data_IF_711891295559
#
_entry.id   IF_711891295559
#
_cell.length_a   1.000
_cell.length_b   1.000
_cell.length_c   1.000
_cell.angle_alpha   90.00
_cell.angle_beta   90.00
_cell.angle_gamma   90.00
#
_symmetry.space_group_name_H-M   'P 1'
#
loop_
_entity.id
_entity.type
_entity.pdbx_description
1 polymer ?
#
# COMPACT_ATOMS: atom_id res chain seq x y z
N UNK A 1 -4.78 -27.63 -4.10
CA UNK A 1 -4.79 -26.25 -4.30
C UNK A 1 -3.90 -25.62 -5.65
N UNK A 2 -4.53 -25.33 -6.52
CA UNK A 2 -3.62 -24.25 -6.98
C UNK A 2 -3.05 -22.85 -6.34
N UNK A 3 -2.31 -22.42 -7.02
CA UNK A 3 -1.25 -21.08 -6.58
C UNK A 3 -2.36 -20.16 -6.70
N UNK A 4 -2.73 -19.22 -6.18
CA UNK A 4 -3.42 -17.79 -6.71
C UNK A 4 -2.99 -16.85 -7.51
N UNK A 5 -3.59 -16.71 -8.56
CA UNK A 5 -3.64 -15.80 -9.44
C UNK A 5 -2.58 -15.00 -8.95
N UNK A 6 -1.19 -14.33 -9.80
CA UNK A 6 -0.23 -12.96 -9.25
C UNK A 6 -0.43 -12.38 -10.26
N UNK A 7 -0.47 -10.77 -10.32
CA UNK A 7 -1.12 -9.82 -10.98
C UNK A 7 0.12 -10.09 -12.17
N UNK A 8 -0.43 -9.65 -13.48
CA UNK A 8 0.42 -9.23 -14.49
C UNK A 8 2.18 -9.30 -14.52
N UNK A 9 2.27 -7.62 -13.75
CA UNK A 9 2.92 -6.83 -13.35
C UNK A 9 4.37 -7.57 -13.05
N UNK A 10 3.37 -8.56 -11.70
CA UNK A 10 4.61 -9.02 -10.84
C UNK A 10 5.55 -10.41 -11.88
N UNK A 11 4.35 -10.83 -12.82
CA UNK A 11 4.90 -12.33 -13.21
C UNK A 11 5.42 -11.64 -14.50
N UNK A 12 5.66 -10.47 -14.89
CA UNK A 12 6.62 -9.98 -16.26
C UNK A 12 7.89 -9.42 -15.30
N UNK A 13 8.12 -9.15 -13.89
CA UNK A 13 9.35 -8.40 -13.50
C UNK A 13 9.82 -10.06 -12.84
N UNK A 14 9.42 -10.72 -12.78
CA UNK A 14 9.66 -12.36 -11.95
C UNK A 14 10.39 -13.53 -13.38
N UNK A 15 9.86 -12.58 -14.33
CA UNK A 15 11.02 -13.42 -15.99
C UNK A 15 10.73 -14.67 -15.31
N UNK A 16 9.84 -15.41 -15.14
CA UNK A 16 10.10 -16.93 -14.94
C UNK A 16 9.18 -17.46 -16.01
N UNK A 17 8.09 -16.73 -16.33
CA UNK A 17 7.08 -17.19 -17.53
C UNK A 17 7.55 -16.20 -19.00
N UNK A 18 7.41 -16.94 -20.25
CA UNK A 18 7.25 -16.27 -21.41
C UNK A 18 5.96 -15.93 -21.66
N UNK A 19 5.77 -14.85 -21.10
CA UNK A 19 3.79 -15.03 -21.64
C UNK A 19 4.18 -14.02 -22.75
N UNK A 20 3.11 -14.53 -23.49
CA UNK A 20 3.14 -13.67 -25.22
C UNK A 20 2.35 -12.48 -24.86
N UNK A 21 2.52 -11.40 -25.73
CA UNK A 21 2.02 -10.32 -26.06
C UNK A 21 0.74 -10.22 -25.62
N UNK A 22 -0.28 -11.05 -26.82
CA UNK A 22 -1.65 -11.57 -26.24
C UNK A 22 -2.21 -12.00 -25.07
N UNK A 23 -1.46 -13.35 -24.30
CA UNK A 23 -1.63 -13.43 -23.17
C UNK A 23 -1.75 -12.11 -22.27
N UNK A 24 -0.53 -11.37 -21.91
CA UNK A 24 -0.70 -10.36 -21.19
C UNK A 24 -1.49 -8.86 -21.70
N UNK A 25 -2.06 -9.17 -22.31
CA UNK A 25 -3.44 -8.12 -22.74
C UNK A 25 -4.40 -8.65 -22.50
N UNK A 26 -4.40 -10.14 -22.62
CA UNK A 26 -6.19 -10.68 -22.26
C UNK A 26 -5.77 -10.50 -20.79
N UNK A 27 -5.07 -10.62 -20.10
CA UNK A 27 -4.71 -10.55 -18.74
C UNK A 27 -5.41 -9.56 -17.54
N UNK A 28 -4.09 -8.67 -19.02
CA UNK A 28 -4.82 -6.73 -18.28
C UNK A 28 -6.21 -7.00 -18.16
N UNK A 29 -6.84 -7.05 -19.31
CA UNK A 29 -8.16 -7.09 -19.43
C UNK A 29 -8.91 -7.74 -18.37
N UNK A 30 -8.54 -8.33 -17.55
CA UNK A 30 -9.03 -9.32 -16.52
C UNK A 30 -8.67 -9.09 -14.94
N UNK A 31 -7.82 -7.95 -14.89
CA UNK A 31 -7.50 -7.51 -13.90
C UNK A 31 -8.57 -6.65 -13.50
N UNK A 32 -9.26 -6.79 -12.27
CA UNK A 32 -10.47 -5.84 -11.91
C UNK A 32 -9.57 -4.61 -11.40
N UNK A 33 -9.97 -3.43 -12.16
CA UNK A 33 -9.52 -2.32 -11.35
C UNK A 33 -10.76 -1.31 -11.18
N UNK A 34 -10.45 -1.30 -9.71
CA UNK A 34 -11.31 -0.38 -8.72
C UNK A 34 -11.03 1.49 -8.84
N UNK A 35 -12.26 1.76 -9.37
CA UNK A 35 -11.87 3.55 -9.35
C UNK A 35 -11.59 3.74 -8.01
N UNK A 36 -11.08 5.17 -8.43
CA UNK A 36 -10.14 6.12 -6.86
C UNK A 36 -10.99 7.27 -7.18
N UNK A 37 -12.12 7.42 -7.72
CA UNK A 37 -12.44 8.85 -7.64
C UNK A 37 -13.25 9.74 -6.66
N UNK A 38 -13.73 8.59 -5.75
CA UNK A 38 -14.32 9.09 -4.58
C UNK A 38 -13.27 7.99 -3.05
N UNK A 39 -12.16 8.91 -2.71
CA UNK A 39 -11.54 8.56 -1.58
C UNK A 39 -12.26 9.47 -0.44
N UNK A 40 -12.71 9.50 0.38
CA UNK A 40 -12.94 10.30 1.60
C UNK A 40 -12.98 9.27 2.73
N UNK A 41 -12.57 10.32 4.13
CA UNK A 41 -12.87 9.65 5.21
C UNK A 41 -14.02 9.10 5.68
N UNK A 42 -14.27 7.62 6.16
CA UNK A 42 -15.54 7.35 6.97
C UNK A 42 -16.31 8.19 7.90
N UNK A 43 -17.70 8.16 7.81
CA UNK A 43 -17.97 9.35 8.76
C UNK A 43 -18.21 9.01 9.89
N UNK A 44 -17.56 7.90 10.66
CA UNK A 44 -17.40 7.63 12.28
C UNK A 44 -15.91 8.18 11.95
N UNK A 45 -15.32 8.18 11.33
CA UNK A 45 -13.37 9.04 11.27
C UNK A 45 -13.70 10.22 12.45
N UNK A 46 -13.08 10.52 13.43
CA UNK A 46 -12.90 11.53 14.14
C UNK A 46 -12.39 12.90 13.64
N UNK A 47 -12.60 14.09 13.62
CA UNK A 47 -12.35 15.14 12.87
C UNK A 47 -10.80 15.61 12.96
N UNK A 48 -9.96 14.86 13.87
CA UNK A 48 -8.85 15.44 14.17
C UNK A 48 -7.93 14.10 13.70
N UNK A 49 -8.23 13.15 13.60
CA UNK A 49 -7.63 11.86 12.38
C UNK A 49 -8.36 12.30 11.41
N UNK A 50 -8.84 12.76 10.31
CA UNK A 50 -9.56 13.20 9.00
C UNK A 50 -8.46 13.44 8.57
N UNK A 51 -7.41 14.57 8.31
CA UNK A 51 -6.52 15.22 8.31
C UNK A 51 -5.37 14.45 7.91
N UNK A 52 -4.96 13.04 8.95
CA UNK A 52 -3.98 12.14 8.47
C UNK A 52 -4.59 11.40 7.95
N UNK A 53 -5.95 10.89 8.07
CA UNK A 53 -6.16 9.92 6.58
C UNK A 53 -6.00 10.57 5.22
N UNK A 54 -6.38 12.21 5.50
CA UNK A 54 -6.92 12.52 3.89
C UNK A 54 -4.89 12.68 3.57
N UNK A 55 -3.74 12.81 4.19
CA UNK A 55 -2.64 13.01 4.11
C UNK A 55 -2.11 11.70 3.42
N UNK A 56 -2.56 10.69 3.73
CA UNK A 56 -1.65 9.24 3.68
C UNK A 56 -2.57 8.65 1.94
N UNK A 57 -4.07 9.10 2.27
CA UNK A 57 -5.16 9.04 1.26
C UNK A 57 -4.26 9.63 -0.35
N UNK A 58 -3.63 11.16 -0.29
CA UNK A 58 -3.20 11.46 -1.18
C UNK A 58 -1.60 10.78 -1.49
N UNK A 59 -1.19 10.22 -0.51
CA UNK A 59 0.41 10.01 -0.99
C UNK A 59 -0.30 8.07 -1.88
N UNK A 60 -0.68 7.41 -1.23
CA UNK A 60 -1.32 6.26 -1.78
C UNK A 60 -1.85 6.71 -3.05
N UNK A 61 -2.83 7.18 -3.50
CA UNK A 61 -3.36 7.93 -4.94
C UNK A 61 -2.25 8.52 -5.61
N UNK A 62 -1.34 8.82 -4.94
CA UNK A 62 -0.26 9.10 -5.84
C UNK A 62 0.81 8.46 -6.57
N UNK A 63 0.86 7.08 -5.88
CA UNK A 63 1.94 5.77 -6.32
C UNK A 63 0.42 5.47 -6.68
N UNK A 64 -0.51 5.66 -7.04
CA UNK A 64 -1.66 4.61 -7.55
C UNK A 64 -1.92 3.17 -6.87
N UNK A 65 -1.55 3.05 -6.06
CA UNK A 65 -2.10 1.89 -4.91
C UNK A 65 -3.37 1.87 -3.97
N UNK A 66 -4.17 3.06 -4.21
CA UNK A 66 -5.08 3.37 -3.40
C UNK A 66 -6.53 3.35 -4.31
N UNK A 67 -7.44 2.72 -3.51
CA UNK A 67 -8.91 2.58 -4.10
C UNK A 67 -9.89 3.36 -3.64
N UNK A 68 -10.86 3.47 -4.58
CA UNK A 68 -12.57 3.71 -3.29
C UNK A 68 -12.86 2.51 -1.98
N UNK A 69 -11.92 0.99 -2.20
CA UNK A 69 -12.21 0.31 -1.46
C UNK A 69 -11.31 0.24 -0.44
N UNK A 70 -10.52 0.90 -0.14
CA UNK A 70 -9.31 0.85 0.97
C UNK A 70 -9.52 1.64 2.10
N UNK A 71 -10.62 2.86 1.55
CA UNK A 71 -10.78 3.73 3.04
C UNK A 71 -11.16 3.06 4.01
N UNK A 72 -12.07 2.14 4.40
CA UNK A 72 -12.31 1.61 5.13
C UNK A 72 -11.14 0.85 6.06
N UNK A 73 -9.98 0.31 5.52
CA UNK A 73 -8.90 -0.06 5.50
C UNK A 73 -7.66 1.08 5.94
N UNK A 74 -7.63 2.01 5.70
CA UNK A 74 -6.94 3.58 5.73
C UNK A 74 -7.64 3.70 7.16
N UNK A 75 -8.76 3.84 7.24
CA UNK A 75 -9.52 4.50 8.60
C UNK A 75 -9.17 3.46 9.66
N UNK A 76 -9.12 2.71 9.74
CA UNK A 76 -8.61 1.54 10.62
C UNK A 76 -7.08 1.53 10.76
N UNK A 77 -6.34 1.54 10.02
CA UNK A 77 -4.72 1.88 10.04
C UNK A 77 -4.45 3.25 11.22
N UNK A 78 -4.85 4.12 10.71
CA UNK A 78 -4.91 5.34 11.13
C UNK A 78 -5.81 5.59 12.44
N UNK A 79 -6.49 4.75 12.69
CA UNK A 79 -7.22 4.67 14.22
C UNK A 79 -5.96 4.22 15.24
N UNK A 80 -5.48 2.90 14.55
CA UNK A 80 -4.64 1.99 15.42
C UNK A 80 -3.80 2.75 15.16
N UNK A 81 -2.87 3.63 14.75
CA UNK A 81 -2.04 4.24 14.83
C UNK A 81 -1.98 5.40 15.58
N UNK A 82 -3.08 5.98 15.70
CA UNK A 82 -3.43 7.28 16.77
C UNK A 82 -3.03 6.61 18.30
N UNK A 83 -3.87 5.21 18.60
CA UNK A 83 -4.08 4.40 19.61
C UNK A 83 -2.92 4.42 20.26
N UNK A 84 -1.92 3.68 19.37
CA UNK A 84 -0.79 2.90 19.70
C UNK A 84 -0.10 4.34 20.33
N UNK A 85 0.12 5.14 19.83
CA UNK A 85 0.95 6.90 20.02
C UNK A 85 0.38 7.40 21.11
N UNK A 86 -1.19 7.10 22.22
CA UNK A 86 -1.51 7.14 22.74
C UNK A 86 -1.22 6.51 24.18
N UNK A 87 -1.46 5.28 23.92
CA UNK A 87 -0.99 4.35 24.76
C UNK A 87 0.78 4.35 24.64
N UNK A 88 1.73 4.59 23.90
CA UNK A 88 3.20 4.98 24.20
C UNK A 88 3.31 5.84 24.93
N UNK A 89 2.51 7.00 24.87
CA UNK A 89 2.38 8.44 25.44
C UNK A 89 2.12 8.26 27.20
N UNK A 90 1.40 7.23 27.45
CA UNK A 90 0.69 7.06 29.27
C UNK A 90 1.95 6.22 29.52
N UNK A 91 2.74 5.22 28.68
CA UNK A 91 3.65 4.37 29.22
C UNK A 91 4.86 4.95 29.85
N UNK A 92 5.44 6.09 28.84
CA UNK A 92 6.46 7.17 29.15
C UNK A 92 6.32 7.94 30.30
N UNK A 93 4.83 7.81 30.95
CA UNK A 93 4.65 8.90 31.90
C UNK A 93 4.58 7.87 33.14
N UNK A 94 4.02 6.62 33.19
CA UNK A 94 3.78 5.97 34.10
C UNK A 94 4.92 5.45 34.87
N UNK A 95 5.72 5.33 34.06
CA UNK A 95 7.14 4.29 34.42
C UNK A 95 6.96 2.98 34.85
N UNK A 96 7.96 2.09 35.00
CA UNK A 96 7.89 0.86 35.30
C UNK A 96 7.71 0.48 36.34
N UNK A 97 7.76 1.02 37.38
CA UNK A 97 6.87 0.93 38.74
C UNK A 97 5.93 0.85 39.09
N UNK A 98 5.00 1.42 38.24
CA UNK A 98 3.65 1.37 38.35
C UNK A 98 2.51 0.12 38.08
N UNK A 99 1.68 -0.43 38.74
CA UNK A 99 0.79 -1.51 38.52
C UNK A 99 0.38 -2.01 37.07
N UNK A 100 -0.15 -0.51 36.93
CA UNK A 100 -0.39 -0.60 35.52
C UNK A 100 0.12 -0.73 33.98
N UNK A 101 1.65 -0.70 34.48
CA UNK A 101 2.58 -0.30 33.02
C UNK A 101 2.37 -1.88 32.52
N UNK A 102 2.47 -2.66 33.10
CA UNK A 102 2.33 -4.27 32.19
C UNK A 102 0.84 -4.62 31.20
N UNK A 103 -0.02 -4.14 31.71
CA UNK A 103 -1.30 -3.91 31.05
C UNK A 103 -1.44 -3.19 29.63
N UNK A 104 -0.44 -1.75 30.12
CA UNK A 104 -0.34 -0.68 28.98
C UNK A 104 0.48 -1.55 27.85
N UNK A 105 1.31 -2.23 27.98
CA UNK A 105 2.44 -2.56 27.59
C UNK A 105 1.62 -3.26 26.49
N UNK A 106 1.05 -4.87 27.36
CA UNK A 106 -0.10 -5.29 26.52
C UNK A 106 -1.07 -4.46 25.48
N UNK A 107 -1.55 -3.91 26.14
CA UNK A 107 -2.33 -2.92 24.97
C UNK A 107 -1.72 -2.09 23.77
N UNK A 108 -0.38 -2.02 24.07
CA UNK A 108 0.74 -1.23 22.98
C UNK A 108 1.14 -2.27 22.14
N UNK A 109 1.16 -3.84 22.38
CA UNK A 109 1.73 -4.75 21.51
C UNK A 109 0.53 -4.85 20.71
N UNK A 110 -0.97 -5.57 21.28
CA UNK A 110 -2.15 -5.31 19.77
C UNK A 110 -2.44 -4.16 19.08
N UNK A 111 -1.70 -3.10 20.02
CA UNK A 111 -2.48 -2.12 18.66
C UNK A 111 -1.24 -2.05 17.58
N UNK A 112 0.05 -2.27 18.31
CA UNK A 112 1.45 -2.35 17.22
C UNK A 112 1.10 -3.51 15.79
N UNK A 113 0.53 -4.78 16.40
CA UNK A 113 -0.18 -5.75 15.31
C UNK A 113 -0.83 -5.75 14.30
N UNK A 114 -2.08 -4.79 15.24
CA UNK A 114 -2.61 -3.96 14.59
C UNK A 114 -2.44 -3.12 13.11
N UNK A 115 -1.88 -2.19 13.81
CA UNK A 115 -1.05 -0.92 12.60
C UNK A 115 -0.18 -1.87 11.83
N UNK A 116 0.59 -2.17 11.75
CA UNK A 116 1.51 -3.04 11.45
C UNK A 116 0.40 -4.04 10.22
N UNK A 117 -0.31 -4.94 11.11
CA UNK A 117 -1.39 -5.97 9.84
C UNK A 117 -1.97 -4.71 8.39
N UNK A 118 -2.63 -3.33 9.14
CA UNK A 118 -2.96 -2.75 8.54
C UNK A 118 -1.88 -2.01 7.28
N UNK A 119 -1.43 -1.69 7.73
CA UNK A 119 -0.15 -0.94 7.08
C UNK A 119 0.18 -2.14 6.10
N UNK A 120 1.02 -3.41 6.24
CA UNK A 120 0.69 -3.99 5.33
C UNK A 120 -0.19 -4.26 4.37
N UNK A 121 -1.17 -4.40 4.67
CA UNK A 121 -2.21 -4.72 3.61
C UNK A 121 -2.67 -3.04 2.99
N UNK A 122 -2.17 -2.44 3.26
CA UNK A 122 -2.03 -1.24 2.33
C UNK A 122 -1.08 -0.82 1.54
N UNK A 123 -0.22 -1.56 1.86
CA UNK A 123 1.38 -1.04 1.04
C UNK A 123 1.86 0.01 1.88
N UNK A 124 1.53 0.41 3.23
CA UNK A 124 2.75 1.38 3.39
C UNK A 124 3.94 1.09 3.96
N UNK A 125 4.44 -0.27 4.05
CA UNK A 125 5.67 -0.99 4.36
C UNK A 125 6.68 -0.80 3.09
N UNK A 126 7.94 -0.90 3.01
CA UNK A 126 9.01 -0.93 2.36
C UNK A 126 8.84 -2.39 1.45
N UNK A 127 8.93 -3.07 2.79
CA UNK A 127 8.37 -4.80 2.20
C UNK A 127 6.97 -5.17 1.12
N UNK A 128 5.71 -4.15 1.90
CA UNK A 128 4.65 -4.50 1.09
C UNK A 128 4.87 -3.73 -0.38
N UNK A 129 5.18 -2.99 -0.33
CA UNK A 129 5.63 -2.22 -1.61
C UNK A 129 6.49 -2.85 -2.21
N UNK A 130 7.18 -3.34 -1.93
CA UNK A 130 8.17 -4.03 -3.02
C UNK A 130 7.25 -5.54 -4.00
N UNK A 131 6.31 -5.86 -2.71
CA UNK A 131 5.68 -7.01 -3.43
C UNK A 131 4.94 -5.97 -4.33
N UNK A 132 4.62 -5.09 -4.50
CA UNK A 132 3.36 -4.17 -5.29
C UNK A 132 4.28 -3.73 -6.41
N UNK A 133 3.97 -4.07 -7.98
CA UNK A 133 5.14 -3.59 -8.78
C UNK A 133 4.23 -2.87 -9.53
N UNK A 134 4.91 -1.42 -9.33
CA UNK A 134 4.57 -0.31 -10.22
C UNK A 134 4.48 -0.36 -11.15
N UNK A 135 4.23 -0.08 -12.40
CA UNK A 135 3.60 -0.07 -13.93
C UNK A 135 4.93 0.62 -14.01
N UNK A 136 5.77 0.11 -14.88
CA UNK A 136 6.71 0.98 -15.47
C UNK A 136 6.33 2.16 -16.60
N UNK A 137 6.91 3.18 -16.03
CA UNK A 137 6.36 4.64 -16.92
C UNK A 137 6.96 3.99 -17.86
N UNK A 138 6.30 3.74 -19.21
CA UNK A 138 6.81 3.76 -20.68
C UNK A 138 7.86 4.91 -21.10
N UNK A 139 9.48 4.98 -20.69
CA UNK A 139 10.04 5.24 -21.15
C UNK A 139 9.78 6.00 -22.57
N UNK A 140 9.72 6.85 -22.75
CA UNK A 140 9.53 7.36 -24.33
C UNK A 140 10.85 6.89 -24.99
N UNK A 141 10.64 5.64 -26.28
CA UNK A 141 11.57 5.45 -27.02
C UNK A 141 12.92 6.15 -26.81
N UNK A 142 13.78 6.42 -25.95
CA UNK A 142 14.67 7.05 -26.89
C UNK A 142 15.63 6.22 -27.96
N UNK A 143 15.23 6.68 -29.08
CA UNK A 143 15.76 6.51 -30.30
C UNK A 143 17.23 5.64 -29.91
N UNK A 144 17.54 4.78 -29.66
CA UNK A 144 18.83 4.13 -30.16
C UNK A 144 20.18 5.43 -30.88
N UNK A 145 20.89 5.86 -30.60
CA UNK A 145 21.81 6.34 -31.67
C UNK A 145 22.71 5.80 -32.65
N UNK A 146 22.44 4.63 -32.56
CA UNK A 146 22.75 3.12 -33.34
C UNK A 146 21.90 3.56 -34.50
N UNK A 147 20.19 3.65 -34.15
CA UNK A 147 19.26 3.44 -35.28
C UNK A 147 19.85 4.29 -36.50
N UNK A 148 19.93 5.28 -36.20
CA UNK A 148 20.33 6.96 -36.82
C UNK A 148 21.12 6.79 -37.47
N UNK A 149 22.14 5.84 -37.29
CA UNK A 149 23.88 5.44 -37.97
C UNK A 149 23.11 4.17 -39.09
N UNK A 150 22.32 3.63 -39.19
CA UNK A 150 22.72 2.51 -40.19
C UNK A 150 21.12 2.28 -40.61
N UNK A 151 20.03 3.21 -40.28
CA UNK A 151 18.46 3.12 -40.94
C UNK A 151 18.47 3.80 -41.99
N UNK A 152 19.33 3.64 -43.30
CA UNK A 152 19.12 4.01 -44.35
C UNK A 152 19.80 3.18 -45.49
N UNK A 153 19.27 2.21 -45.91
CA UNK A 153 19.01 1.54 -47.39
C UNK A 153 17.62 0.57 -47.30
#
# INVERSE_FOLDING_TARGET
>A
MGRPRQPVDLLLVKGKKHLTKKEIEKRRAQEVKAPADKIEAPAYLPKNLRKEFNRLADELVGIKIMTNLDCEALARFVISEYNYQRVTKQILRVGVANPEFGDLLLHQEKLFKMARQAASDLGLTISSRCKLVAPKQDKTKEENPVDRMFGGV
#
